data_IF_643438484995
#
_entry.id   IF_643438484995
#
_cell.length_a   1.000
_cell.length_b   1.000
_cell.length_c   1.000
_cell.angle_alpha   90.00
_cell.angle_beta   90.00
_cell.angle_gamma   90.00
#
_symmetry.space_group_name_H-M   'P 1'
#
loop_
_entity.id
_entity.type
_entity.pdbx_description
1 polymer ?
#
# COMPACT_ATOMS: atom_id res chain seq x y z
N UNK A 1 3.75 23.75 4.99
CA UNK A 1 4.75 22.87 4.61
C UNK A 1 4.43 21.93 4.23
N UNK A 2 5.39 20.81 3.12
CA UNK A 2 5.25 19.53 2.46
C UNK A 2 5.66 17.96 3.15
N UNK A 3 4.43 17.33 2.74
CA UNK A 3 5.11 16.07 3.31
C UNK A 3 5.02 15.54 2.04
N UNK A 4 5.93 14.73 1.67
CA UNK A 4 6.19 13.55 0.35
C UNK A 4 6.22 11.97 0.93
N UNK A 5 4.82 11.16 0.40
CA UNK A 5 4.78 9.94 0.80
C UNK A 5 5.03 8.99 -0.12
N UNK A 6 5.95 8.13 0.00
CA UNK A 6 6.53 7.11 -0.96
C UNK A 6 5.59 5.87 -1.12
N UNK A 7 5.26 5.22 -1.48
CA UNK A 7 4.18 3.95 -1.31
C UNK A 7 4.04 3.32 -2.49
N UNK A 8 3.77 2.20 -2.71
CA UNK A 8 3.66 1.08 -3.51
C UNK A 8 2.60 0.10 -3.27
N UNK A 9 1.18 0.12 -4.25
CA UNK A 9 0.23 -0.43 -4.40
C UNK A 9 0.25 -1.74 -3.96
N UNK A 10 1.56 -2.65 -3.84
CA UNK A 10 1.73 -4.29 -3.23
C UNK A 10 1.98 -3.99 -2.24
N UNK A 11 1.80 -2.80 -1.06
CA UNK A 11 2.63 -2.61 -0.29
C UNK A 11 2.10 -2.33 1.40
N UNK A 12 1.17 -3.77 1.34
CA UNK A 12 0.45 -3.54 3.02
C UNK A 12 0.44 -2.47 4.13
N UNK A 13 1.43 -2.64 4.73
CA UNK A 13 2.06 -1.38 5.94
C UNK A 13 2.02 -0.10 5.36
N UNK A 14 1.88 0.13 3.44
CA UNK A 14 1.48 1.62 3.25
C UNK A 14 0.27 2.05 3.28
N UNK A 15 -0.53 1.11 2.67
CA UNK A 15 -1.99 1.21 3.20
C UNK A 15 -2.65 1.44 4.45
N UNK A 16 -1.75 1.08 5.68
CA UNK A 16 -2.12 0.85 7.34
C UNK A 16 -1.09 2.34 7.33
N UNK A 17 -0.18 2.44 6.91
CA UNK A 17 0.49 3.63 7.13
C UNK A 17 0.10 5.22 6.68
N UNK A 18 -0.83 4.74 5.20
CA UNK A 18 -2.00 5.96 4.92
C UNK A 18 -2.49 6.62 5.65
N UNK A 19 -3.80 5.58 6.64
CA UNK A 19 -4.86 5.85 7.28
C UNK A 19 -4.30 6.18 9.05
N UNK A 20 -3.08 5.79 9.50
CA UNK A 20 -2.20 6.47 10.95
C UNK A 20 -1.85 8.06 10.53
N UNK A 21 -1.52 8.08 9.15
CA UNK A 21 -0.63 9.56 8.51
C UNK A 21 -1.97 10.62 8.69
N UNK A 22 -3.36 10.05 8.09
CA UNK A 22 -4.43 10.66 7.72
C UNK A 22 -5.26 10.77 8.47
N UNK A 23 -5.10 10.03 9.99
CA UNK A 23 -5.76 9.95 10.91
C UNK A 23 -4.96 11.29 11.81
N UNK A 24 -3.49 10.81 12.35
CA UNK A 24 -3.01 12.19 13.00
C UNK A 24 -3.00 13.21 11.77
N UNK A 25 -2.70 13.86 10.53
CA UNK A 25 -3.03 14.70 10.15
C UNK A 25 -4.14 15.28 10.30
N UNK A 26 -5.85 14.89 10.49
CA UNK A 26 -7.02 15.12 10.63
C UNK A 26 -7.07 16.18 12.53
N UNK A 27 -5.76 15.44 13.38
CA UNK A 27 -5.70 15.79 14.70
C UNK A 27 -4.87 17.10 14.83
N UNK A 28 -4.13 17.50 14.00
CA UNK A 28 -2.95 18.26 13.61
C UNK A 28 -3.15 19.65 13.50
N UNK A 29 -2.95 20.64 14.12
CA UNK A 29 -3.27 21.88 14.32
C UNK A 29 -3.38 22.50 13.33
N UNK A 30 -2.23 22.53 12.37
CA UNK A 30 -1.75 23.56 11.30
C UNK A 30 -1.85 22.20 9.94
N UNK A 31 -3.27 21.37 9.65
CA UNK A 31 -3.12 20.58 8.95
C UNK A 31 -3.44 21.24 7.45
N UNK A 32 -4.00 22.48 7.57
CA UNK A 32 -4.49 23.21 6.32
C UNK A 32 -2.86 23.66 5.39
N UNK A 33 -1.86 24.06 6.33
CA UNK A 33 -0.95 24.70 6.02
C UNK A 33 -0.32 23.20 5.12
N UNK A 34 -0.17 22.20 4.94
CA UNK A 34 0.09 20.86 5.02
C UNK A 34 0.14 20.36 3.69
N UNK A 35 0.73 20.34 2.36
CA UNK A 35 0.59 19.93 1.52
C UNK A 35 0.98 18.73 1.27
N UNK A 36 -0.15 17.76 1.23
CA UNK A 36 0.44 16.27 1.22
C UNK A 36 0.50 15.52 -0.23
N UNK A 37 2.05 15.17 -0.47
CA UNK A 37 2.11 15.12 -2.18
C UNK A 37 2.30 12.96 -2.12
N UNK A 38 1.68 11.97 -2.93
CA UNK A 38 2.05 10.66 -2.88
C UNK A 38 3.13 10.74 -4.45
N UNK A 39 3.79 9.98 -3.59
CA UNK A 39 5.12 9.80 -4.64
C UNK A 39 5.22 8.12 -5.18
N UNK A 40 5.34 7.88 -6.40
CA UNK A 40 5.59 6.51 -6.76
C UNK A 40 6.84 5.49 -6.25
N UNK A 41 6.55 4.47 -5.68
CA UNK A 41 7.54 3.23 -5.11
C UNK A 41 7.00 2.29 -5.68
N UNK A 42 8.05 1.28 -6.18
CA UNK A 42 7.97 -0.15 -6.07
C UNK A 42 9.05 -1.08 -5.77
N UNK A 43 8.27 -1.85 -4.80
CA UNK A 43 9.22 -2.70 -4.09
C UNK A 43 9.97 -3.96 -5.07
N UNK A 44 9.42 -3.91 -6.28
CA UNK A 44 9.84 -5.31 -7.22
C UNK A 44 9.88 -4.74 -8.16
N UNK A 45 10.95 -3.49 -8.82
CA UNK A 45 10.40 -3.01 -10.26
C UNK A 45 11.14 -3.92 -11.54
N UNK A 46 11.49 -4.47 -11.00
CA UNK A 46 12.31 -5.79 -12.04
C UNK A 46 11.02 -7.03 -12.41
N UNK A 47 10.13 -6.98 -11.72
CA UNK A 47 9.04 -8.04 -12.03
C UNK A 47 8.57 -7.87 -13.34
N UNK A 48 8.27 -9.20 -13.94
CA UNK A 48 7.62 -9.11 -15.40
C UNK A 48 5.99 -9.23 -15.59
N UNK A 49 5.54 -7.99 -16.36
CA UNK A 49 4.04 -7.59 -16.66
C UNK A 49 3.20 -8.67 -16.44
N UNK A 50 2.45 -8.92 -15.97
CA UNK A 50 1.63 -9.89 -16.41
C UNK A 50 1.78 -11.81 -15.16
N UNK A 51 3.19 -11.17 -14.92
CA UNK A 51 3.16 -12.24 -13.38
C UNK A 51 2.31 -12.28 -12.75
N UNK A 52 1.69 -12.85 -12.01
CA UNK A 52 1.11 -12.77 -10.24
C UNK A 52 1.79 -14.19 -9.21
N UNK A 53 1.98 -13.82 -8.41
CA UNK A 53 2.21 -14.69 -7.56
C UNK A 53 1.08 -14.99 -6.39
N UNK A 54 0.94 -15.81 -5.59
CA UNK A 54 -0.02 -15.95 -4.21
C UNK A 54 0.95 -14.93 -2.91
N UNK A 55 0.23 -14.35 -2.12
CA UNK A 55 1.50 -13.42 -1.41
C UNK A 55 2.10 -14.13 -0.65
N UNK A 56 0.90 -15.07 -0.13
CA UNK A 56 2.08 -16.25 0.84
C UNK A 56 3.26 -17.07 0.34
N UNK A 57 3.02 -17.52 -0.99
CA UNK A 57 4.09 -17.84 -1.53
C UNK A 57 5.25 -16.78 -1.33
N UNK A 58 4.78 -15.44 -2.19
CA UNK A 58 5.96 -14.37 -2.41
C UNK A 58 6.71 -14.31 -1.15
N UNK A 59 5.83 -14.36 0.03
CA UNK A 59 6.61 -14.28 1.65
C UNK A 59 7.13 -15.31 2.24
N UNK A 60 6.53 -16.53 1.95
CA UNK A 60 7.57 -17.71 2.23
C UNK A 60 8.83 -17.78 1.85
N UNK A 61 8.68 -17.52 0.37
CA UNK A 61 9.88 -17.45 -0.80
C UNK A 61 11.25 -16.54 -0.45
N UNK A 62 10.47 -15.39 -0.26
CA UNK A 62 11.53 -14.17 0.24
C UNK A 62 12.09 -13.47 1.63
N UNK A 63 11.28 -14.39 2.58
CA UNK A 63 11.65 -14.42 3.63
C UNK A 63 12.47 -15.58 4.23
N UNK A 64 12.30 -16.68 3.84
CA UNK A 64 12.87 -17.58 3.75
C UNK A 64 12.05 -18.53 5.12
N UNK A 65 10.62 -18.52 5.05
CA UNK A 65 10.01 -18.64 6.30
C UNK A 65 8.82 -19.53 5.47
N UNK A 66 8.25 -20.52 6.35
CA UNK A 66 7.18 -21.90 6.26
C UNK A 66 5.90 -21.10 5.29
N UNK A 67 5.11 -21.35 4.80
CA UNK A 67 3.66 -21.14 4.72
C UNK A 67 2.67 -20.57 5.94
N UNK A 68 2.73 -21.63 6.74
CA UNK A 68 2.35 -21.01 7.95
C UNK A 68 2.90 -19.78 8.57
N UNK A 69 4.07 -19.91 8.74
CA UNK A 69 4.90 -18.16 9.10
C UNK A 69 4.93 -17.29 8.32
N UNK A 70 4.52 -17.29 7.12
CA UNK A 70 4.15 -16.25 6.43
C UNK A 70 2.02 -16.01 6.44
N UNK A 71 1.47 -17.23 6.58
CA UNK A 71 0.03 -16.78 7.30
C UNK A 71 -0.21 -16.04 8.40
N UNK A 72 0.69 -16.36 8.96
CA UNK A 72 0.90 -15.26 10.48
C UNK A 72 0.97 -14.69 10.29
N UNK A 73 2.39 -13.48 9.50
CA UNK A 73 2.57 -12.51 9.13
C UNK A 73 1.42 -11.77 8.50
N UNK A 74 0.98 -12.03 7.51
CA UNK A 74 -0.57 -11.66 7.16
C UNK A 74 -1.43 -11.15 7.73
N UNK A 75 -2.05 -12.58 8.91
CA UNK A 75 -2.63 -12.36 10.08
C UNK A 75 -2.49 -10.96 10.87
N UNK A 76 -1.55 -10.87 11.06
CA UNK A 76 -0.57 -9.49 12.06
C UNK A 76 -1.09 -8.20 11.12
N UNK A 77 -0.92 -8.02 9.79
CA UNK A 77 -0.79 -7.31 8.83
C UNK A 77 -2.41 -7.02 9.15
N UNK A 78 -3.06 -7.97 9.04
CA UNK A 78 -4.75 -7.60 8.85
C UNK A 78 -5.54 -7.23 10.18
N UNK A 79 -5.02 -7.61 11.74
CA UNK A 79 -4.89 -7.40 12.94
C UNK A 79 -4.74 -5.75 12.77
N UNK A 80 -3.34 -4.99 12.56
CA UNK A 80 -2.68 -3.36 12.40
C UNK A 80 -3.92 -3.00 11.36
N UNK A 81 -4.61 -3.41 10.40
CA UNK A 81 -5.45 -2.74 9.15
C UNK A 81 -6.89 -2.69 9.88
N UNK A 82 -7.39 -3.84 10.71
CA UNK A 82 -8.89 -3.54 11.30
C UNK A 82 -8.29 -2.35 12.47
N UNK A 83 -7.55 -2.21 13.04
CA UNK A 83 -7.21 -1.63 13.92
C UNK A 83 -7.24 -0.05 13.82
N UNK A 84 -6.95 0.09 11.96
CA UNK A 84 -7.26 1.57 11.63
C UNK A 84 -8.61 1.82 10.81
N UNK A 85 -9.50 0.59 10.99
CA UNK A 85 -10.90 0.47 10.32
C UNK A 85 -10.73 0.18 9.10
N UNK A 86 -9.57 -0.43 8.65
CA UNK A 86 -9.58 -0.91 7.29
C UNK A 86 -9.77 -2.02 7.00
N UNK A 87 -10.37 -2.60 5.72
CA UNK A 87 -10.54 -4.09 5.29
C UNK A 87 -9.06 -5.03 4.35
N UNK A 88 -9.20 -6.02 5.13
CA UNK A 88 -8.05 -6.47 4.84
C UNK A 88 -7.75 -8.22 4.61
N UNK A 89 -7.72 -8.71 3.43
CA UNK A 89 -7.89 -10.14 2.99
C UNK A 89 -6.82 -10.78 3.68
N UNK A 90 -6.38 -11.67 4.31
CA UNK A 90 -5.67 -12.63 4.65
C UNK A 90 -5.40 -13.75 3.56
N UNK A 91 -6.49 -14.20 2.94
CA UNK A 91 -5.97 -15.32 1.84
C UNK A 91 -6.52 -15.10 0.58
N UNK A 92 -5.78 -15.20 -0.71
CA UNK A 92 -6.00 -15.09 -2.16
C UNK A 92 -5.84 -14.06 -1.97
N UNK A 93 -4.92 -13.23 -1.66
CA UNK A 93 -4.04 -12.11 -2.19
C UNK A 93 -3.32 -12.21 -3.15
N UNK A 94 -2.87 -11.94 -4.53
CA UNK A 94 -1.99 -11.97 -5.34
C UNK A 94 -0.75 -10.53 -4.99
N UNK A 95 0.16 -11.24 -5.68
CA UNK A 95 1.15 -9.98 -5.42
C UNK A 95 1.84 -9.89 -7.13
N UNK A 96 1.84 -8.57 -7.67
CA UNK A 96 2.52 -8.46 -8.87
C UNK A 96 3.39 -7.41 -9.52
N UNK A 97 3.57 -7.04 -10.72
CA UNK A 97 4.00 -5.98 -10.99
C UNK A 97 3.46 -4.75 -10.91
N UNK A 98 3.69 -3.42 -10.29
CA UNK A 98 2.74 -2.45 -10.12
C UNK A 98 3.18 -0.59 -10.87
N UNK A 99 4.02 -1.00 -11.70
CA UNK A 99 4.67 -0.08 -12.59
C UNK A 99 3.62 0.95 -13.60
N UNK A 100 2.58 -0.23 -14.14
CA UNK A 100 1.35 0.38 -14.72
C UNK A 100 0.31 1.18 -14.00
N UNK A 101 0.23 0.58 -12.75
CA UNK A 101 -0.58 1.08 -11.69
C UNK A 101 0.10 2.70 -11.48
N UNK A 102 0.97 2.71 -11.44
CA UNK A 102 2.14 4.02 -10.41
C UNK A 102 1.72 4.86 -11.77
N UNK A 103 2.04 4.29 -13.22
CA UNK A 103 1.73 5.59 -14.17
C UNK A 103 0.17 5.82 -14.72
N UNK A 104 -0.91 4.97 -14.15
CA UNK A 104 -2.46 5.70 -13.58
C UNK A 104 -2.14 6.46 -12.54
N UNK A 105 -1.78 6.40 -11.68
CA UNK A 105 -1.40 7.13 -10.41
C UNK A 105 -1.10 8.39 -10.89
N UNK A 106 0.15 8.88 -11.52
CA UNK A 106 0.46 9.79 -12.38
C UNK A 106 -0.47 10.50 -12.99
N UNK A 107 -1.58 9.59 -14.11
CA UNK A 107 -2.41 10.38 -14.75
C UNK A 107 -3.65 10.71 -14.27
N UNK A 108 -3.78 10.14 -12.99
CA UNK A 108 -5.25 10.76 -12.27
C UNK A 108 -4.22 12.03 -10.97
N UNK A 109 -3.37 11.90 -10.51
CA UNK A 109 -2.67 13.50 -10.45
C UNK A 109 -2.52 14.59 -11.07
N UNK A 110 -2.32 14.04 -12.61
CA UNK A 110 -2.24 15.53 -13.57
C UNK A 110 -3.90 15.51 -13.88
N UNK A 111 -4.71 15.10 -13.36
CA UNK A 111 -6.44 15.13 -13.65
C UNK A 111 -6.52 15.89 -11.70
N UNK A 112 -6.40 15.72 -11.06
CA UNK A 112 -6.63 16.43 -9.64
C UNK A 112 -7.13 15.12 -8.97
N UNK A 113 -7.60 13.29 -9.53
CA UNK A 113 -7.94 12.85 -8.95
C UNK A 113 -6.70 11.23 -7.89
N UNK A 114 -5.82 11.96 -7.83
CA UNK A 114 -4.63 11.17 -7.18
C UNK A 114 -5.07 10.47 -5.96
N UNK A 115 -5.75 10.92 -5.56
CA UNK A 115 -6.19 10.37 -3.84
C UNK A 115 -7.82 9.62 -4.01
N UNK A 116 -8.04 9.88 -5.21
CA UNK A 116 -9.72 9.25 -5.22
C UNK A 116 -9.14 7.47 -5.81
N UNK A 117 -8.10 7.69 -6.33
CA UNK A 117 -7.59 6.51 -7.38
C UNK A 117 -6.73 5.64 -6.43
N UNK A 118 -5.98 6.25 -5.05
CA UNK A 118 -5.61 5.82 -4.09
C UNK A 118 -6.09 4.96 -3.44
N UNK A 119 -7.72 5.48 -3.57
CA UNK A 119 -8.70 5.01 -2.37
C UNK A 119 -9.61 3.85 -3.09
N UNK A 120 -9.31 3.51 -3.94
CA UNK A 120 -10.23 2.88 -4.91
C UNK A 120 -10.27 1.58 -4.63
N UNK A 121 -11.06 1.67 -3.60
CA UNK A 121 -11.79 -0.18 -3.30
C UNK A 121 -11.90 -1.03 -3.83
#
# INVERSE_FOLDING_TARGET
MRVEIWSDIACPWCYIGKARFEKGLAEFAHRDEVEVVHRSFELDPGRAKGQTEQVIDMLATKYGRTREEAASMEANVAANAQAEGLGYRTEGRDHGNTFDIHRLLHLAKARGRQDELLTLA
#
